data_IF_102800785176
#
_entry.id   IF_102800785176
#
_cell.length_a   1.000
_cell.length_b   1.000
_cell.length_c   1.000
_cell.angle_alpha   90.00
_cell.angle_beta   90.00
_cell.angle_gamma   90.00
#
_symmetry.space_group_name_H-M   'P 1'
#
loop_
_entity.id
_entity.type
_entity.pdbx_description
1 polymer ?
#
# COMPACT_ATOMS: atom_id res chain seq x y z
N UNK A 1 -12.37 -2.29 -12.72
CA UNK A 1 -11.83 -2.40 -11.58
C UNK A 1 -10.52 -2.94 -11.25
N UNK A 2 -10.64 -4.25 -11.25
CA UNK A 2 -10.17 -5.45 -10.42
C UNK A 2 -8.92 -5.59 -11.62
N UNK A 3 -9.17 -5.44 -13.28
CA UNK A 3 -8.13 -5.64 -14.01
C UNK A 3 -7.23 -4.78 -14.34
N UNK A 4 -7.29 -3.55 -14.07
CA UNK A 4 -6.10 -2.22 -13.83
C UNK A 4 -5.93 -2.25 -12.47
N UNK A 5 -6.38 -2.66 -11.71
CA UNK A 5 -5.60 -2.68 -10.14
C UNK A 5 -5.00 -4.20 -10.33
N UNK A 6 -4.95 -5.09 -10.48
CA UNK A 6 -4.23 -6.14 -10.87
C UNK A 6 -2.75 -5.79 -11.94
N UNK A 7 -3.28 -5.28 -13.13
CA UNK A 7 -1.81 -4.34 -13.70
C UNK A 7 -1.20 -3.78 -13.01
N UNK A 8 -1.70 -2.74 -12.36
CA UNK A 8 -0.93 -1.78 -11.64
C UNK A 8 -0.13 -2.43 -10.58
N UNK A 9 -0.31 -3.60 -9.78
CA UNK A 9 0.28 -4.32 -9.01
C UNK A 9 1.30 -5.06 -9.76
N UNK A 10 1.06 -5.34 -10.53
CA UNK A 10 2.41 -6.01 -11.59
C UNK A 10 3.18 -4.91 -12.03
N UNK A 11 2.98 -4.06 -12.28
CA UNK A 11 4.01 -2.86 -12.73
C UNK A 11 4.90 -2.67 -11.43
N UNK A 12 4.13 -2.42 -10.39
CA UNK A 12 4.90 -2.15 -9.04
C UNK A 12 5.68 -3.04 -8.99
N UNK A 13 5.00 -4.53 -8.52
CA UNK A 13 5.81 -5.50 -8.43
C UNK A 13 7.28 -5.59 -8.84
N UNK A 14 7.49 -5.40 -9.82
CA UNK A 14 8.23 -5.90 -11.35
C UNK A 14 9.23 -4.10 -11.43
N UNK A 15 8.84 -3.20 -10.92
CA UNK A 15 9.56 -1.52 -11.30
C UNK A 15 11.10 -1.60 -10.31
N UNK A 16 12.10 -1.47 -11.38
CA UNK A 16 13.31 -1.08 -10.83
C UNK A 16 13.18 0.15 -10.54
N UNK A 17 12.49 1.42 -10.46
CA UNK A 17 12.44 2.62 -9.93
C UNK A 17 12.95 2.48 -8.59
N UNK A 18 13.49 3.19 -8.09
CA UNK A 18 13.76 3.48 -6.79
C UNK A 18 12.93 4.40 -6.14
N UNK A 19 11.58 3.96 -5.39
CA UNK A 19 10.45 5.12 -4.85
C UNK A 19 11.45 5.55 -3.65
N UNK A 20 10.73 7.05 -2.96
CA UNK A 20 10.83 7.40 -2.01
C UNK A 20 10.15 6.01 -1.11
N UNK A 21 10.69 6.35 0.13
CA UNK A 21 10.05 5.85 1.63
C UNK A 21 8.15 5.58 1.60
N UNK A 22 7.94 6.83 1.68
CA UNK A 22 6.64 7.53 1.90
C UNK A 22 5.87 6.72 0.60
N UNK A 23 5.83 6.65 -0.67
CA UNK A 23 5.23 6.37 -2.22
C UNK A 23 5.43 4.60 -1.66
N UNK A 24 6.24 4.27 -0.98
CA UNK A 24 6.27 2.78 -1.08
C UNK A 24 5.56 2.49 0.01
N UNK A 25 5.25 3.07 1.07
CA UNK A 25 4.17 2.97 2.29
C UNK A 25 2.79 3.40 1.84
N UNK A 26 2.63 4.82 0.89
CA UNK A 26 1.18 4.62 0.67
C UNK A 26 0.83 3.77 -0.74
N UNK A 27 1.81 3.21 -1.19
CA UNK A 27 1.39 1.92 -2.16
C UNK A 27 0.99 0.76 -1.23
N UNK A 28 2.25 0.17 0.12
CA UNK A 28 1.69 -0.77 0.86
C UNK A 28 0.48 -0.54 1.63
N UNK A 29 -0.22 0.08 1.94
CA UNK A 29 -1.47 0.36 2.71
C UNK A 29 -2.35 -0.17 1.60
N UNK A 30 -2.51 0.91 0.75
CA UNK A 30 -3.87 0.90 -0.24
C UNK A 30 -3.54 -0.86 -0.45
N UNK A 31 -2.53 -1.33 -1.40
CA UNK A 31 -2.72 -2.52 -1.56
C UNK A 31 -3.34 -3.86 -0.73
N UNK A 32 -2.67 -3.31 0.78
CA UNK A 32 -3.40 -4.51 1.76
C UNK A 32 -4.64 -4.31 2.08
N UNK A 33 -5.11 -2.72 2.11
CA UNK A 33 -6.91 -2.88 2.18
C UNK A 33 -7.58 -3.10 1.25
N UNK A 34 -7.11 -2.73 0.28
CA UNK A 34 -7.43 -3.52 -1.40
C UNK A 34 -7.86 -4.68 -1.92
N UNK A 35 -6.99 -5.62 -0.87
CA UNK A 35 -7.26 -7.20 -1.10
C UNK A 35 -7.94 -7.53 0.25
N UNK A 36 -8.19 -6.54 1.64
CA UNK A 36 -8.21 -7.37 2.48
C UNK A 36 -7.97 -8.45 3.52
N UNK A 37 -6.30 -8.18 2.77
CA UNK A 37 -5.47 -8.88 3.57
C UNK A 37 -4.96 -8.65 4.83
N UNK A 38 -5.92 -8.16 5.77
CA UNK A 38 -5.72 -7.67 7.29
C UNK A 38 -5.43 -8.32 8.02
N UNK A 39 -4.13 -9.27 7.60
CA UNK A 39 -2.81 -9.81 8.74
C UNK A 39 -2.13 -8.97 8.70
N UNK A 40 -2.30 -7.72 9.81
CA UNK A 40 -2.11 -6.85 10.44
C UNK A 40 -1.49 -7.64 11.49
N UNK A 41 -0.08 -7.30 12.05
CA UNK A 41 0.13 -7.56 12.97
C UNK A 41 0.11 -6.46 13.98
N UNK A 42 -0.63 -6.69 14.75
CA UNK A 42 -1.72 -5.70 15.41
C UNK A 42 -0.67 -5.16 16.06
N UNK A 43 -0.98 -3.75 16.69
CA UNK A 43 0.54 -3.00 17.42
C UNK A 43 0.59 -3.23 18.25
N UNK A 44 -0.14 -4.49 19.41
CA UNK A 44 0.09 -5.05 20.35
C UNK A 44 1.20 -6.41 19.66
N UNK A 45 1.01 -6.60 18.44
CA UNK A 45 1.95 -7.87 18.02
C UNK A 45 3.52 -7.16 17.96
N UNK A 46 3.51 -5.88 17.53
CA UNK A 46 4.77 -4.86 17.13
C UNK A 46 5.89 -5.32 18.13
N UNK A 47 7.30 -5.68 17.67
CA UNK A 47 8.38 -5.83 18.83
C UNK A 47 9.01 -4.52 18.98
N UNK A 48 9.46 -4.61 20.03
CA UNK A 48 9.58 -2.72 20.95
C UNK A 48 10.75 -3.14 19.72
N UNK A 49 11.00 -1.65 19.52
CA UNK A 49 11.92 -0.71 18.55
C UNK A 49 11.84 -1.06 17.06
N UNK A 50 10.55 -2.27 16.67
CA UNK A 50 9.77 -2.05 15.33
C UNK A 50 9.64 -1.11 14.74
N UNK A 51 10.48 -0.25 14.09
CA UNK A 51 10.55 1.44 13.71
C UNK A 51 9.36 0.83 12.19
N UNK A 52 10.18 0.11 11.53
CA UNK A 52 9.36 -0.36 10.21
C UNK A 52 8.13 -0.76 9.99
N UNK A 53 7.82 -1.79 11.10
CA UNK A 53 6.23 -2.20 11.88
C UNK A 53 5.59 -0.60 11.81
N UNK A 54 6.16 0.06 12.97
CA UNK A 54 5.40 0.75 13.21
C UNK A 54 4.82 2.06 12.26
N UNK A 55 5.55 2.40 10.88
CA UNK A 55 5.37 3.11 9.96
C UNK A 55 4.31 2.66 9.15
N UNK A 56 4.79 1.17 8.91
CA UNK A 56 3.50 0.30 7.96
C UNK A 56 2.20 0.18 8.95
N UNK A 57 2.00 0.24 10.47
CA UNK A 57 0.73 0.17 11.09
C UNK A 57 0.01 2.18 10.75
N UNK A 58 1.06 3.01 10.72
CA UNK A 58 0.32 4.44 10.89
C UNK A 58 0.11 4.23 9.42
N UNK A 59 0.65 4.27 8.53
CA UNK A 59 0.45 4.19 6.96
C UNK A 59 -1.31 3.33 6.57
N UNK A 60 -1.08 2.37 7.48
CA UNK A 60 -2.45 1.14 7.19
C UNK A 60 -3.46 2.05 8.07
N UNK A 61 -3.46 2.20 8.91
CA UNK A 61 -4.43 3.35 9.84
C UNK A 61 -5.11 4.81 8.92
N UNK A 62 -4.07 5.50 8.17
CA UNK A 62 -4.46 6.36 7.36
C UNK A 62 -5.30 6.28 6.65
N UNK A 63 -5.32 4.99 6.14
CA UNK A 63 -6.38 4.15 4.76
C UNK A 63 -7.58 3.27 5.25
N UNK A 64 -7.91 3.31 6.46
CA UNK A 64 -8.93 2.60 7.01
C UNK A 64 -10.11 3.24 6.76
N UNK A 65 -10.53 4.92 6.19
CA UNK A 65 -11.92 5.02 5.89
C UNK A 65 -12.04 5.14 4.56
N UNK A 66 -11.52 4.18 3.62
CA UNK A 66 -11.58 3.66 2.43
C UNK A 66 -12.02 3.00 2.09
N UNK A 67 -13.12 2.93 1.16
CA UNK A 67 -13.93 1.98 0.63
C UNK A 67 -12.56 0.97 0.04
N UNK A 68 -13.06 -0.42 -0.62
CA UNK A 68 -12.12 -1.05 -1.00
C UNK A 68 -12.04 -0.71 -2.57
N UNK A 69 -12.69 -0.12 -3.18
CA UNK A 69 -13.36 0.34 -4.56
C UNK A 69 -12.27 1.75 -4.46
N UNK A 70 -12.28 2.34 -3.54
CA UNK A 70 -10.96 3.56 -3.31
C UNK A 70 -9.89 3.03 -3.34
N UNK A 71 -9.32 2.46 -2.21
CA UNK A 71 -8.33 2.06 -2.13
C UNK A 71 -7.28 1.22 -3.68
N UNK A 72 -7.73 0.65 -4.43
CA UNK A 72 -7.45 0.49 -5.38
C UNK A 72 -7.68 1.37 -6.42
N UNK A 73 -8.67 2.53 -6.78
CA UNK A 73 -8.38 3.43 -7.29
C UNK A 73 -7.14 4.39 -6.78
N UNK A 74 -6.90 4.76 -5.96
CA UNK A 74 -5.96 5.12 -5.10
C UNK A 74 -4.29 4.62 -5.75
N UNK A 75 -4.54 3.39 -5.44
CA UNK A 75 -3.86 2.68 -5.93
C UNK A 75 -2.84 2.91 -7.10
N UNK A 76 -3.77 2.52 -7.88
CA UNK A 76 -3.64 2.98 -9.85
C UNK A 76 -2.95 4.46 -10.00
N UNK A 77 -3.77 5.16 -9.06
CA UNK A 77 -3.32 6.75 -9.31
C UNK A 77 -1.29 6.89 -9.07
N UNK A 78 -1.46 6.05 -7.63
CA UNK A 78 0.08 5.81 -6.75
C UNK A 78 0.86 5.45 -8.18
N UNK A 79 0.60 4.34 -8.32
CA UNK A 79 1.43 3.56 -9.61
C UNK A 79 1.51 4.20 -11.19
N UNK A 80 0.34 5.03 -11.59
CA UNK A 80 0.08 5.81 -12.56
C UNK A 80 1.25 7.25 -12.92
N UNK A 81 1.47 7.66 -11.40
CA UNK A 81 2.11 8.69 -11.07
C UNK A 81 3.50 8.87 -10.80
N UNK A 82 4.26 7.77 -10.12
CA UNK A 82 5.25 7.63 -9.90
C UNK A 82 6.16 6.42 -10.51
N UNK A 83 5.21 4.91 -11.06
CA UNK A 83 5.91 4.37 -11.60
C UNK A 83 5.70 4.15 -13.22
N UNK A 84 4.83 4.28 -13.62
CA UNK A 84 4.19 4.47 -15.27
C UNK A 84 4.98 5.08 -15.63
N UNK A 85 5.41 4.88 -17.11
CA UNK A 85 6.11 6.34 -17.58
C UNK A 85 4.94 7.09 -18.24
#
# INVERSE_FOLDING_TARGET
>A
MNRAFDEAVRLASNTAKKLPPDIRLALYARYKHATQRNHIVAFDQLADNDLRGAFKYNAMIQVRGLSITEAKVEYIDLVNMHIRD
#
